data_IF_631363418331
#
_entry.id   IF_631363418331
#
_cell.length_a   1.000
_cell.length_b   1.000
_cell.length_c   1.000
_cell.angle_alpha   90.00
_cell.angle_beta   90.00
_cell.angle_gamma   90.00
#
_symmetry.space_group_name_H-M   'P 1'
#
loop_
_entity.id
_entity.type
_entity.pdbx_description
1 polymer ?
#
# COMPACT_ATOMS: atom_id res chain seq x y z
N UNK A 1 39.60 58.39 14.80
CA UNK A 1 39.29 56.57 14.93
C UNK A 1 38.36 56.18 16.11
N UNK A 2 37.56 55.42 15.63
CA UNK A 2 36.72 55.44 17.05
C UNK A 2 37.30 53.18 16.82
N UNK A 3 38.01 52.90 17.99
CA UNK A 3 38.20 51.78 18.47
C UNK A 3 36.75 51.06 18.28
N UNK A 4 36.35 50.17 17.25
CA UNK A 4 35.54 49.06 17.72
C UNK A 4 36.15 48.13 18.32
N UNK A 5 35.61 47.97 19.66
CA UNK A 5 36.25 46.57 20.61
C UNK A 5 34.86 45.67 19.98
N UNK A 6 35.63 44.61 19.70
CA UNK A 6 34.59 43.51 19.56
C UNK A 6 34.87 42.75 20.84
N UNK A 7 33.98 42.62 22.01
CA UNK A 7 33.89 42.26 22.97
C UNK A 7 33.13 40.56 22.73
N UNK A 8 33.98 39.76 22.17
CA UNK A 8 33.24 38.22 22.61
C UNK A 8 32.39 37.81 23.17
N UNK A 9 32.27 38.31 24.28
CA UNK A 9 31.64 37.73 25.20
C UNK A 9 30.49 39.44 25.94
N UNK A 10 29.97 39.22 25.37
CA UNK A 10 28.45 39.59 25.48
C UNK A 10 26.81 39.16 26.53
N UNK A 11 26.98 38.24 26.66
CA UNK A 11 26.50 36.94 27.13
C UNK A 11 26.77 36.50 28.15
N UNK A 12 26.33 35.74 29.04
CA UNK A 12 26.41 34.83 30.29
C UNK A 12 26.57 33.16 29.76
N UNK A 13 27.72 32.91 29.40
CA UNK A 13 28.15 31.52 29.06
C UNK A 13 27.24 30.30 30.33
N UNK A 14 26.76 30.98 31.79
CA UNK A 14 26.27 30.11 32.42
C UNK A 14 24.61 29.96 31.99
N UNK A 15 23.65 31.07 31.53
CA UNK A 15 22.70 31.21 31.16
C UNK A 15 22.12 30.42 29.61
N UNK A 16 23.61 30.65 28.97
CA UNK A 16 23.81 29.86 27.45
C UNK A 16 23.94 28.10 27.79
N UNK A 17 24.57 28.13 28.82
CA UNK A 17 24.57 26.67 29.30
C UNK A 17 23.80 25.99 29.98
N UNK A 18 22.85 26.75 30.36
CA UNK A 18 21.43 26.31 31.36
C UNK A 18 20.27 26.05 30.04
N UNK A 19 20.25 26.83 28.83
CA UNK A 19 19.57 27.01 27.91
C UNK A 19 19.41 25.48 27.08
N UNK A 20 20.81 25.41 26.66
CA UNK A 20 21.28 24.03 26.07
C UNK A 20 21.31 23.03 26.67
N UNK A 21 21.03 22.97 28.00
CA UNK A 21 20.63 22.00 28.74
C UNK A 21 19.32 21.66 28.67
N UNK A 22 18.10 23.04 28.54
CA UNK A 22 16.39 22.80 28.66
C UNK A 22 16.62 22.44 27.44
N UNK A 23 17.54 22.36 26.15
CA UNK A 23 17.19 22.39 25.22
C UNK A 23 17.35 20.50 24.60
N UNK A 24 18.30 20.04 25.19
CA UNK A 24 18.56 18.84 25.48
C UNK A 24 17.39 18.31 26.01
N UNK A 25 16.74 18.53 27.43
CA UNK A 25 15.88 18.01 28.49
C UNK A 25 14.56 18.02 27.25
N UNK A 26 14.52 19.12 26.47
CA UNK A 26 13.62 18.84 25.60
C UNK A 26 13.05 18.26 24.44
N UNK A 27 14.22 17.94 23.96
CA UNK A 27 14.51 16.85 22.51
C UNK A 27 14.12 15.43 23.66
N UNK A 28 14.73 15.27 24.35
CA UNK A 28 14.66 13.97 24.88
C UNK A 28 12.73 13.79 25.80
N UNK A 29 12.82 14.76 26.46
CA UNK A 29 11.03 14.87 26.72
C UNK A 29 10.20 15.38 25.24
N UNK A 30 10.27 15.24 24.06
CA UNK A 30 9.75 15.23 22.84
C UNK A 30 9.52 13.97 22.05
N UNK A 31 11.48 13.17 22.15
CA UNK A 31 11.37 11.96 21.97
C UNK A 31 10.55 10.60 22.98
N UNK A 32 10.38 11.20 24.00
CA UNK A 32 10.02 10.34 24.93
C UNK A 32 7.97 10.35 25.17
N UNK A 33 7.61 11.47 25.17
CA UNK A 33 6.27 11.40 25.14
C UNK A 33 5.52 12.10 23.81
N UNK A 34 5.45 11.07 23.20
CA UNK A 34 4.74 10.87 21.95
C UNK A 34 3.65 10.63 21.84
N UNK A 35 2.58 11.09 21.24
CA UNK A 35 1.16 11.13 21.07
C UNK A 35 0.63 9.84 20.31
N UNK A 36 -0.27 9.00 20.49
CA UNK A 36 -0.33 8.12 20.31
C UNK A 36 -2.04 9.37 18.81
N UNK A 37 -1.90 8.96 17.61
CA UNK A 37 -3.11 10.41 16.36
C UNK A 37 -3.06 8.95 15.88
N UNK A 38 -4.79 9.32 15.52
CA UNK A 38 -5.39 8.79 14.40
C UNK A 38 -5.09 8.86 13.13
N UNK A 39 -4.97 8.50 11.93
CA UNK A 39 -4.26 8.73 11.06
C UNK A 39 -5.35 9.49 9.80
N UNK A 40 -5.50 10.08 8.62
CA UNK A 40 -6.65 10.45 8.47
C UNK A 40 -7.49 9.14 7.63
N UNK A 41 -8.48 9.44 7.73
CA UNK A 41 -10.11 8.51 6.71
C UNK A 41 -10.02 7.27 7.88
N UNK A 42 -9.49 7.29 9.47
CA UNK A 42 -9.62 6.49 10.16
C UNK A 42 -10.66 5.48 10.28
N UNK A 43 -12.10 6.26 10.18
CA UNK A 43 -13.28 5.41 10.50
C UNK A 43 -13.37 4.68 8.94
N UNK A 44 -13.22 5.32 8.14
CA UNK A 44 -13.32 4.56 6.67
C UNK A 44 -12.28 3.31 6.71
N UNK A 45 -11.06 3.68 7.18
CA UNK A 45 -9.74 2.06 6.79
C UNK A 45 -10.52 1.12 7.55
N UNK A 46 -11.30 1.74 9.08
CA UNK A 46 -11.46 0.40 9.92
C UNK A 46 -12.86 -0.22 9.36
N UNK A 47 -13.57 0.28 8.92
CA UNK A 47 -14.72 0.01 8.06
C UNK A 47 -14.41 -1.12 6.46
N UNK A 48 -13.36 -0.49 5.92
CA UNK A 48 -12.66 -1.41 4.85
C UNK A 48 -12.11 -2.73 5.60
N UNK A 49 -11.66 -2.46 6.42
CA UNK A 49 -10.58 -4.11 7.05
C UNK A 49 -11.39 -4.55 7.50
N UNK A 50 -12.98 -4.15 8.09
CA UNK A 50 -13.81 -5.42 8.75
C UNK A 50 -14.67 -6.06 7.88
N UNK A 51 -14.99 -5.05 6.65
CA UNK A 51 -15.58 -5.49 5.36
C UNK A 51 -14.58 -7.03 4.86
N UNK A 52 -13.36 -6.76 4.53
CA UNK A 52 -12.15 -7.64 4.11
C UNK A 52 -12.12 -9.13 5.29
N UNK A 53 -12.41 -8.66 6.63
CA UNK A 53 -12.21 -10.30 7.47
C UNK A 53 -14.07 -10.56 7.11
N UNK A 54 -14.88 -9.63 7.06
CA UNK A 54 -16.27 -10.45 6.75
C UNK A 54 -16.39 -11.23 5.39
N UNK A 55 -15.24 -10.47 4.11
CA UNK A 55 -15.45 -11.74 3.19
C UNK A 55 -14.16 -12.48 3.28
N UNK A 56 -12.82 -12.57 4.43
CA UNK A 56 -12.81 -13.84 4.25
C UNK A 56 -13.04 -14.92 5.46
N UNK A 57 -14.13 -14.18 6.08
CA UNK A 57 -14.78 -15.45 6.97
C UNK A 57 -16.31 -15.97 6.18
N UNK A 58 -16.86 -15.19 4.79
CA UNK A 58 -17.91 -15.68 3.95
C UNK A 58 -17.08 -16.94 2.99
N UNK A 59 -15.58 -16.47 2.26
CA UNK A 59 -15.08 -17.51 1.65
C UNK A 59 -14.31 -19.02 2.35
N UNK A 60 -14.63 -18.69 3.74
CA UNK A 60 -14.07 -19.62 4.56
C UNK A 60 -13.87 -21.11 4.31
N UNK A 61 -15.25 -20.98 4.72
CA UNK A 61 -15.99 -22.84 4.80
C UNK A 61 -15.80 -23.56 3.34
N UNK A 62 -16.31 -22.92 2.56
CA UNK A 62 -16.12 -23.38 0.91
C UNK A 62 -14.24 -23.32 0.49
N UNK A 63 -13.38 -22.69 0.61
CA UNK A 63 -12.32 -22.72 0.81
C UNK A 63 -11.65 -23.94 1.23
N UNK A 64 -12.30 -24.15 2.76
CA UNK A 64 -11.82 -25.18 3.46
C UNK A 64 -11.90 -26.22 2.91
N UNK A 65 -13.21 -26.81 2.07
CA UNK A 65 -13.60 -27.71 1.19
C UNK A 65 -12.64 -28.33 0.41
N UNK A 66 -12.08 -27.43 0.00
CA UNK A 66 -10.65 -27.59 -1.29
C UNK A 66 -9.64 -28.22 -1.16
N UNK A 67 -9.36 -27.85 0.29
CA UNK A 67 -7.96 -28.27 0.62
C UNK A 67 -7.45 -29.79 0.61
N UNK A 68 -6.45 -29.85 0.60
CA UNK A 68 -5.31 -31.10 0.54
C UNK A 68 -5.08 -31.52 2.04
N UNK A 69 -4.23 -32.50 2.11
CA UNK A 69 -4.16 -32.81 4.12
C UNK A 69 -2.91 -31.40 4.69
N UNK A 70 -2.16 -31.50 3.76
CA UNK A 70 -0.71 -30.97 4.45
C UNK A 70 -1.07 -29.48 4.79
N UNK A 71 -2.23 -28.34 4.76
CA UNK A 71 -2.35 -27.09 4.34
C UNK A 71 -2.05 -26.04 5.55
N UNK A 72 -2.11 -26.97 6.38
CA UNK A 72 -1.45 -26.47 7.82
C UNK A 72 -0.42 -25.60 8.24
N UNK A 73 0.72 -26.33 7.23
CA UNK A 73 1.92 -25.34 7.34
C UNK A 73 2.01 -24.21 6.24
N UNK A 74 1.05 -24.44 5.12
CA UNK A 74 1.18 -23.79 3.93
C UNK A 74 -0.41 -22.18 4.44
N UNK A 75 -0.46 -22.60 5.71
CA UNK A 75 -1.70 -21.62 6.29
C UNK A 75 -2.15 -21.58 7.52
N UNK A 76 -1.16 -21.45 8.37
CA UNK A 76 -1.38 -21.02 9.72
C UNK A 76 -2.91 -20.52 10.36
N UNK A 77 -2.92 -19.37 9.90
CA UNK A 77 -4.29 -19.06 10.13
C UNK A 77 -5.28 -19.58 9.35
N UNK A 78 -5.58 -20.65 8.91
CA UNK A 78 -6.39 -21.31 8.21
C UNK A 78 -7.69 -20.96 7.81
N UNK A 79 -7.19 -19.76 7.20
CA UNK A 79 -8.16 -19.09 5.84
C UNK A 79 -8.66 -19.58 4.89
N UNK A 80 -7.85 -20.24 4.34
CA UNK A 80 -8.26 -20.83 2.97
C UNK A 80 -7.37 -20.22 1.37
N UNK A 81 -7.50 -19.06 1.93
CA UNK A 81 -7.00 -17.78 0.99
C UNK A 81 -5.60 -18.43 0.19
N UNK A 82 -4.52 -19.28 1.00
CA UNK A 82 -3.04 -19.43 0.86
C UNK A 82 -3.94 -20.77 -0.16
N UNK A 83 -3.54 -20.59 -1.33
CA UNK A 83 -3.39 -21.92 -2.52
C UNK A 83 -2.53 -22.76 -2.02
N UNK A 84 -2.89 -24.30 -3.49
CA UNK A 84 -1.61 -24.75 -3.53
C UNK A 84 0.01 -24.86 -3.74
N UNK A 85 0.90 -25.54 -3.56
CA UNK A 85 2.11 -25.13 -3.95
C UNK A 85 2.20 -25.32 -5.76
N UNK A 86 1.51 -26.44 -6.34
CA UNK A 86 0.72 -26.39 -7.65
C UNK A 86 0.04 -27.04 -7.74
N UNK A 87 -0.77 -27.23 -9.31
CA UNK A 87 -2.04 -27.40 -9.99
C UNK A 87 -1.91 -27.39 -11.54
N UNK A 88 -2.60 -27.83 -12.22
CA UNK A 88 -3.31 -27.69 -13.23
C UNK A 88 -2.76 -25.69 -14.03
N UNK A 89 -3.80 -25.20 -12.90
CA UNK A 89 -3.95 -23.42 -13.15
C UNK A 89 -2.96 -22.64 -12.69
N UNK A 90 -1.91 -23.54 -12.18
CA UNK A 90 -0.78 -22.75 -11.41
C UNK A 90 0.25 -22.12 -12.37
N UNK A 91 0.10 -20.45 -12.86
CA UNK A 91 1.03 -20.23 -13.83
C UNK A 91 2.71 -19.51 -13.94
N UNK A 92 2.60 -19.16 -12.44
CA UNK A 92 3.77 -18.94 -11.89
C UNK A 92 4.50 -19.58 -10.59
N UNK A 93 5.88 -19.12 -10.49
CA UNK A 93 6.28 -19.35 -9.32
C UNK A 93 5.87 -18.26 -8.11
N UNK A 94 5.49 -18.92 -6.89
CA UNK A 94 5.34 -17.55 -5.98
C UNK A 94 6.37 -17.63 -4.63
N UNK A 95 6.19 -16.78 -3.86
CA UNK A 95 6.40 -16.70 -1.93
C UNK A 95 5.37 -16.96 -1.51
N UNK A 96 5.36 -18.07 -1.12
CA UNK A 96 4.74 -18.78 0.40
C UNK A 96 4.44 -17.52 1.26
N UNK A 97 5.86 -17.21 2.00
CA UNK A 97 5.45 -15.88 2.81
C UNK A 97 4.98 -14.44 2.22
N UNK A 98 4.93 -14.44 1.02
CA UNK A 98 4.26 -13.04 0.87
C UNK A 98 2.56 -13.63 0.88
N UNK A 99 2.29 -14.66 0.10
CA UNK A 99 0.85 -14.57 0.40
C UNK A 99 -0.01 -14.98 1.71
N UNK A 100 1.42 -15.92 2.37
CA UNK A 100 0.71 -15.49 3.78
C UNK A 100 0.59 -13.80 4.50
N UNK A 101 1.62 -13.17 4.27
CA UNK A 101 1.64 -11.79 4.47
C UNK A 101 -0.02 -11.30 4.25
N UNK A 102 -0.31 -11.48 2.51
CA UNK A 102 -1.52 -10.69 2.20
C UNK A 102 -2.57 -11.25 3.08
N UNK A 103 -2.67 -12.59 3.68
CA UNK A 103 -3.46 -12.80 4.29
C UNK A 103 -3.95 -12.05 5.85
N UNK A 104 -3.78 -10.66 5.49
CA UNK A 104 -4.34 -9.72 6.60
C UNK A 104 -5.44 -8.65 5.98
N UNK A 105 -6.36 -8.47 6.65
CA UNK A 105 -7.64 -7.66 6.36
C UNK A 105 -7.41 -6.25 6.33
N UNK A 106 -6.12 -5.97 7.23
CA UNK A 106 -5.43 -4.42 7.43
C UNK A 106 -5.14 -3.59 6.19
N UNK A 107 -4.50 -4.76 4.68
CA UNK A 107 -4.11 -4.35 3.55
C UNK A 107 -5.31 -3.18 2.98
N UNK A 108 -6.84 -3.37 3.61
CA UNK A 108 -8.05 -2.94 2.83
C UNK A 108 -7.96 -1.61 3.26
N UNK A 109 -7.03 -1.35 4.48
CA UNK A 109 -7.13 0.41 4.89
C UNK A 109 -5.80 0.55 3.75
N UNK A 110 -4.55 0.16 3.71
CA UNK A 110 -3.47 0.59 3.04
C UNK A 110 -3.88 1.11 1.32
N UNK A 111 -5.00 0.15 0.84
CA UNK A 111 -5.33 0.33 -0.54
C UNK A 111 -6.09 1.66 -0.29
N UNK A 112 -6.92 1.09 0.64
CA UNK A 112 -7.71 3.03 0.95
C UNK A 112 -7.02 3.98 1.10
N UNK A 113 -5.90 3.90 1.55
CA UNK A 113 -4.80 4.95 1.89
C UNK A 113 -4.21 5.27 0.44
N UNK A 114 -3.71 4.28 -0.58
CA UNK A 114 -3.38 5.18 -1.68
C UNK A 114 -4.18 5.29 -2.53
N UNK A 115 -6.04 4.78 -2.31
CA UNK A 115 -6.44 5.56 -2.88
C UNK A 115 -6.98 6.68 -2.70
N UNK A 116 -6.91 7.30 -1.57
CA UNK A 116 -7.08 8.70 -1.24
C UNK A 116 -5.59 9.53 -1.36
N UNK A 117 -4.54 9.02 -1.19
CA UNK A 117 -3.40 9.56 -1.86
C UNK A 117 -3.22 9.88 -3.55
N UNK A 118 -3.73 9.50 -4.44
CA UNK A 118 -4.18 9.61 -5.66
C UNK A 118 -5.80 10.08 -6.00
N UNK A 119 -5.88 11.16 -4.77
CA UNK A 119 -7.13 11.65 -4.72
C UNK A 119 -8.69 11.70 -5.41
N UNK A 120 -8.56 10.24 -5.25
CA UNK A 120 -10.21 9.39 -5.33
C UNK A 120 -11.43 9.43 -4.23
N UNK A 121 -11.98 10.14 -5.46
CA UNK A 121 -13.75 10.42 -4.61
C UNK A 121 -14.89 9.55 -5.12
N UNK A 122 -15.78 9.94 -4.21
CA UNK A 122 -16.84 8.62 -4.23
C UNK A 122 -17.34 8.78 -5.30
N UNK A 123 -17.99 7.95 -6.11
CA UNK A 123 -17.84 7.55 -7.67
C UNK A 123 -17.42 7.82 -8.89
N UNK A 124 -15.99 8.31 -8.57
CA UNK A 124 -14.82 8.24 -9.68
C UNK A 124 -14.86 6.68 -10.36
N UNK A 125 -14.95 6.87 -11.35
CA UNK A 125 -14.83 5.69 -12.65
C UNK A 125 -12.79 5.29 -12.72
N UNK A 126 -12.69 4.16 -12.16
CA UNK A 126 -11.58 3.35 -12.04
C UNK A 126 -11.45 2.07 -12.77
N UNK A 127 -10.01 1.99 -13.31
CA UNK A 127 -9.39 0.96 -13.87
C UNK A 127 -9.02 -0.30 -13.20
N UNK A 128 -9.15 -1.35 -13.06
CA UNK A 128 -8.58 -2.44 -12.40
C UNK A 128 -8.66 -3.50 -13.23
N UNK A 129 -7.03 -4.23 -12.85
CA UNK A 129 -6.87 -5.35 -13.45
C UNK A 129 -6.00 -6.30 -11.78
N UNK A 130 -6.90 -7.45 -11.87
CA UNK A 130 -6.74 -8.35 -10.82
C UNK A 130 -6.56 -10.20 -11.16
N UNK A 131 -5.43 -10.72 -10.73
CA UNK A 131 -5.22 -12.30 -10.77
C UNK A 131 -5.43 -12.56 -9.65
N UNK A 132 -5.54 -14.41 -10.05
CA UNK A 132 -5.59 -15.21 -9.41
C UNK A 132 -4.66 -15.30 -7.89
N UNK A 133 -3.85 -14.92 -8.39
CA UNK A 133 -2.11 -14.79 -7.54
C UNK A 133 -2.50 -14.51 -6.11
N UNK A 134 -3.15 -13.58 -5.89
CA UNK A 134 -3.56 -12.47 -4.70
C UNK A 134 -4.86 -12.54 -3.90
N UNK A 135 -5.77 -13.68 -3.93
CA UNK A 135 -7.15 -13.47 -3.47
C UNK A 135 -7.29 -12.75 -2.83
N UNK A 136 -6.39 -12.94 -1.37
CA UNK A 136 -6.63 -12.22 -0.16
C UNK A 136 -6.54 -10.47 -0.27
N UNK A 137 -5.44 -10.27 -0.99
CA UNK A 137 -5.25 -9.02 -1.85
C UNK A 137 -6.42 -8.29 -2.71
N UNK A 138 -7.31 -9.18 -3.29
CA UNK A 138 -8.36 -8.81 -4.45
C UNK A 138 -9.36 -8.65 -3.50
N UNK A 139 -10.16 -9.35 -2.40
CA UNK A 139 -10.66 -8.92 -1.49
C UNK A 139 -10.44 -7.69 -0.65
N UNK A 140 -9.20 -7.31 -0.23
CA UNK A 140 -8.98 -6.09 0.42
C UNK A 140 -9.44 -4.94 -0.49
N UNK A 141 -8.67 -5.13 -1.92
CA UNK A 141 -9.31 -3.80 -3.16
C UNK A 141 -10.84 -3.84 -2.76
N UNK A 142 -11.35 -5.00 -2.71
CA UNK A 142 -12.64 -4.95 -3.27
C UNK A 142 -13.34 -4.22 -2.28
N UNK A 143 -12.97 -4.23 -0.49
CA UNK A 143 -13.58 -3.70 0.09
C UNK A 143 -13.45 -2.36 0.10
N UNK A 144 -11.72 -1.79 -0.18
CA UNK A 144 -11.55 -0.84 0.12
C UNK A 144 -12.44 0.32 -1.35
N UNK A 145 -12.57 -0.54 -2.69
CA UNK A 145 -13.79 -0.27 -3.86
C UNK A 145 -15.00 0.24 -3.04
N UNK A 146 -15.52 -0.65 -2.43
CA UNK A 146 -16.95 -0.36 -1.72
C UNK A 146 -17.06 0.64 -0.69
N UNK A 147 -15.92 0.80 0.20
CA UNK A 147 -16.03 1.28 1.42
C UNK A 147 -16.25 3.03 0.41
N UNK A 148 -15.52 3.17 -0.23
CA UNK A 148 -14.94 4.72 -0.84
C UNK A 148 -16.42 4.68 -2.30
N UNK A 149 -17.07 3.94 -2.50
CA UNK A 149 -18.37 3.81 -3.66
C UNK A 149 -17.61 4.18 -4.62
N UNK A 150 -16.52 3.77 -5.18
CA UNK A 150 -15.66 4.02 -6.34
C UNK A 150 -16.24 2.95 -7.70
N UNK A 151 -16.60 3.30 -8.57
CA UNK A 151 -17.06 2.77 -9.79
C UNK A 151 -15.85 2.02 -11.09
N UNK A 152 -15.27 0.98 -10.31
CA UNK A 152 -14.54 0.06 -11.16
C UNK A 152 -14.96 -0.72 -12.22
N UNK A 153 -14.25 -0.87 -13.08
CA UNK A 153 -13.70 -1.29 -14.32
C UNK A 153 -13.17 -2.54 -14.10
N UNK A 154 -13.12 -3.82 -13.69
CA UNK A 154 -12.36 -5.00 -13.34
C UNK A 154 -12.27 -6.24 -14.18
N UNK A 155 -10.90 -6.00 -14.50
CA UNK A 155 -10.44 -7.43 -15.69
C UNK A 155 -9.74 -8.13 -15.37
N UNK A 156 -10.29 -9.19 -15.03
CA UNK A 156 -9.53 -10.59 -13.98
C UNK A 156 -8.21 -11.14 -15.25
N UNK A 157 -7.32 -12.09 -14.32
CA UNK A 157 -6.59 -13.36 -15.12
C UNK A 157 -6.91 -14.52 -14.19
N UNK A 158 -7.66 -15.59 -15.08
CA UNK A 158 -8.02 -16.53 -14.02
C UNK A 158 -6.83 -17.66 -13.55
N UNK A 159 -5.52 -17.62 -14.11
CA UNK A 159 -4.70 -18.38 -13.53
C UNK A 159 -4.19 -17.61 -12.64
N UNK A 160 -3.58 -18.53 -11.43
CA UNK A 160 -3.01 -17.67 -10.18
C UNK A 160 -1.26 -18.39 -10.20
N UNK A 161 -0.54 -17.61 -9.56
CA UNK A 161 0.63 -18.62 -9.08
C UNK A 161 0.82 -19.02 -7.68
N UNK A 162 2.06 -19.98 -8.07
CA UNK A 162 2.22 -20.77 -6.49
C UNK A 162 1.26 -20.07 -5.49
N UNK A 163 0.54 -20.78 -4.19
CA UNK A 163 -0.14 -20.43 -3.82
C UNK A 163 -1.28 -19.45 -3.42
N UNK A 164 -1.81 -19.24 -4.55
CA UNK A 164 -2.68 -18.24 -5.30
C UNK A 164 -4.37 -19.16 -5.30
N UNK A 165 -5.20 -18.40 -5.68
CA UNK A 165 -6.21 -18.93 -6.29
C UNK A 165 -6.52 -20.06 -7.19
N UNK A 166 -5.87 -20.96 -6.90
CA UNK A 166 -4.84 -22.14 -7.84
C UNK A 166 -5.92 -23.35 -7.40
N UNK A 167 -6.65 -23.90 -7.18
CA UNK A 167 -8.09 -24.89 -7.15
C UNK A 167 -8.37 -24.73 -8.42
N UNK A 168 -8.77 -25.75 -9.46
CA UNK A 168 -9.26 -25.95 -10.82
C UNK A 168 -10.72 -25.39 -10.17
N UNK A 169 -11.27 -25.87 -9.58
CA UNK A 169 -12.68 -26.03 -9.02
C UNK A 169 -12.86 -24.56 -7.77
N UNK A 170 -12.21 -23.56 -7.42
CA UNK A 170 -12.12 -22.68 -7.03
C UNK A 170 -11.10 -21.73 -7.38
N UNK A 171 -11.33 -20.81 -8.64
CA UNK A 171 -10.25 -20.05 -9.12
C UNK A 171 -11.05 -18.46 -8.43
N UNK A 172 -10.45 -17.48 -8.70
CA UNK A 172 -10.65 -16.00 -8.00
C UNK A 172 -11.99 -15.83 -8.76
N UNK A 173 -12.62 -15.95 -9.44
CA UNK A 173 -13.62 -15.40 -10.28
C UNK A 173 -15.30 -16.47 -9.69
N UNK A 174 -14.78 -17.78 -9.14
CA UNK A 174 -15.70 -18.33 -8.22
C UNK A 174 -15.45 -18.04 -7.06
N UNK A 175 -14.38 -17.11 -6.22
CA UNK A 175 -14.59 -16.72 -5.09
C UNK A 175 -15.38 -14.93 -4.97
N UNK A 176 -15.40 -14.53 -6.42
CA UNK A 176 -15.97 -13.09 -6.61
C UNK A 176 -17.28 -13.42 -6.66
N UNK A 177 -17.10 -14.37 -7.21
CA UNK A 177 -19.13 -15.16 -7.35
C UNK A 177 -19.88 -14.93 -6.09
N UNK A 178 -19.18 -15.70 -5.02
CA UNK A 178 -19.60 -16.50 -3.93
C UNK A 178 -20.16 -15.44 -2.84
N UNK A 179 -18.53 -13.87 -3.29
CA UNK A 179 -18.60 -12.70 -2.53
C UNK A 179 -20.13 -12.48 -2.67
N UNK A 180 -20.39 -12.07 -4.31
CA UNK A 180 -21.08 -11.17 -4.68
C UNK A 180 -22.62 -11.68 -4.19
N UNK A 181 -22.65 -13.01 -4.23
CA UNK A 181 -24.36 -14.03 -4.13
C UNK A 181 -24.22 -13.68 -2.86
N UNK A 182 -23.42 -13.51 -1.58
CA UNK A 182 -23.48 -13.36 0.09
C UNK A 182 -23.70 -11.57 0.22
N UNK A 183 -23.78 -11.35 -1.50
CA UNK A 183 -23.97 -9.46 -0.47
C UNK A 183 -22.82 -8.96 -0.36
N UNK A 184 -21.58 -9.54 -0.06
CA UNK A 184 -20.56 -8.89 0.08
C UNK A 184 -20.17 -7.47 0.02
N UNK A 185 -20.02 -8.00 -1.43
CA UNK A 185 -19.12 -6.73 -2.73
C UNK A 185 -20.57 -6.74 -4.06
N UNK A 186 -20.87 -5.71 -4.24
CA UNK A 186 -21.64 -5.46 -5.19
C UNK A 186 -20.46 -5.03 -7.01
N UNK A 187 -19.31 -5.09 -6.81
CA UNK A 187 -18.24 -4.75 -7.94
C UNK A 187 -17.95 -6.60 -7.66
N UNK A 188 -17.63 -6.87 -9.24
CA UNK A 188 -17.63 -7.71 -10.01
C UNK A 188 -16.52 -7.89 -11.26
N UNK A 189 -15.88 -8.53 -11.57
CA UNK A 189 -15.25 -8.72 -12.88
C UNK A 189 -16.02 -9.13 -14.11
N UNK A 190 -16.04 -8.21 -15.18
CA UNK A 190 -16.67 -8.41 -16.39
C UNK A 190 -15.86 -9.10 -17.41
N UNK A 191 -15.26 -9.17 -17.70
CA UNK A 191 -13.68 -9.60 -18.82
C UNK A 191 -12.75 -10.92 -17.45
N UNK A 192 -12.50 -11.62 -18.58
CA UNK A 192 -11.20 -12.44 -17.91
C UNK A 192 -10.29 -12.83 -18.89
N UNK A 193 -9.39 -12.61 -18.96
CA UNK A 193 -8.18 -13.28 -19.83
C UNK A 193 -7.52 -15.44 -19.21
N UNK A 194 -7.00 -15.73 -19.82
CA UNK A 194 -6.17 -16.76 -18.75
C UNK A 194 -5.47 -16.48 -18.03
N UNK A 195 -4.96 -15.17 -18.20
CA UNK A 195 -3.65 -14.94 -17.68
C UNK A 195 -2.16 -15.71 -17.80
N UNK A 196 -1.26 -15.78 -16.98
CA UNK A 196 0.02 -16.04 -16.95
C UNK A 196 0.29 -15.47 -17.83
N UNK A 197 1.46 -16.23 -19.16
CA UNK A 197 2.49 -15.73 -19.95
C UNK A 197 1.66 -14.79 -21.35
N UNK A 198 1.71 -13.56 -21.58
CA UNK A 198 0.54 -13.24 -22.52
C UNK A 198 -0.52 -13.29 -22.39
N UNK A 199 -1.21 -13.29 -21.37
CA UNK A 199 -3.03 -13.53 -21.29
C UNK A 199 -3.41 -14.85 -21.49
N UNK A 200 -2.50 -15.90 -22.35
CA UNK A 200 -2.87 -16.89 -23.11
C UNK A 200 -2.60 -18.32 -22.31
N UNK A 201 -1.62 -18.27 -21.09
CA UNK A 201 -1.47 -18.89 -19.86
C UNK A 201 -0.44 -19.94 -20.89
N UNK A 202 0.54 -19.65 -21.67
CA UNK A 202 1.81 -20.03 -22.25
C UNK A 202 2.35 -21.01 -21.24
N UNK A 203 2.43 -22.61 -22.01
CA UNK A 203 3.20 -23.21 -20.94
C UNK A 203 2.26 -24.23 -20.08
N UNK A 204 1.20 -23.85 -20.02
CA UNK A 204 0.29 -24.73 -19.40
C UNK A 204 -0.37 -25.87 -20.08
N UNK A 205 -0.90 -27.15 -19.58
CA UNK A 205 -1.30 -27.81 -20.40
C UNK A 205 -2.67 -28.15 -21.19
N UNK A 206 -3.43 -28.17 -21.86
CA UNK A 206 -4.50 -28.32 -22.14
C UNK A 206 -5.70 -28.39 -21.52
N UNK A 207 -5.60 -29.39 -20.05
CA UNK A 207 -6.52 -30.02 -19.60
C UNK A 207 -6.54 -28.28 -18.40
N UNK A 208 -5.49 -27.79 -18.53
CA UNK A 208 -4.97 -26.90 -17.13
C UNK A 208 -5.98 -25.51 -18.15
N UNK A 209 -5.62 -25.18 -19.52
CA UNK A 209 -6.40 -23.92 -20.08
C UNK A 209 -7.76 -24.64 -19.99
N UNK A 210 -8.47 -25.69 -19.99
CA UNK A 210 -9.71 -26.05 -20.33
C UNK A 210 -10.34 -26.00 -19.02
N UNK A 211 -9.58 -26.17 -17.70
CA UNK A 211 -10.24 -25.39 -16.19
C UNK A 211 -10.17 -23.87 -16.50
N UNK A 212 -9.28 -23.56 -16.71
CA UNK A 212 -9.45 -21.92 -16.88
C UNK A 212 -10.33 -21.20 -17.60
N UNK A 213 -11.09 -21.85 -18.84
CA UNK A 213 -12.01 -21.24 -19.72
C UNK A 213 -13.32 -21.76 -19.15
N UNK A 214 -13.61 -22.80 -18.64
CA UNK A 214 -14.42 -23.34 -17.73
C UNK A 214 -14.73 -22.64 -16.75
N UNK A 215 -13.91 -22.46 -15.79
CA UNK A 215 -13.99 -21.03 -14.64
C UNK A 215 -14.56 -19.93 -15.24
N UNK A 216 -13.85 -19.23 -16.42
CA UNK A 216 -14.78 -17.74 -17.01
C UNK A 216 -16.49 -17.99 -17.30
N UNK A 217 -16.41 -19.41 -18.32
CA UNK A 217 -17.83 -19.71 -18.53
C UNK A 217 -18.85 -19.97 -17.73
N UNK A 218 -18.87 -20.56 -16.13
CA UNK A 218 -19.39 -20.99 -15.05
C UNK A 218 -19.80 -19.65 -14.19
N UNK A 219 -18.51 -18.87 -14.49
CA UNK A 219 -18.89 -17.45 -13.54
C UNK A 219 -19.66 -16.38 -14.61
N UNK A 220 -20.06 -16.79 -15.68
CA UNK A 220 -20.64 -16.35 -16.47
C UNK A 220 -19.43 -14.41 -17.15
N UNK A 221 -18.60 -14.75 -16.78
CA UNK A 221 -17.52 -13.55 -17.24
C UNK A 221 -17.89 -13.47 -18.74
N UNK A 222 -16.80 -12.64 -19.07
CA UNK A 222 -16.63 -12.23 -20.59
C UNK A 222 -15.11 -12.82 -21.28
N UNK A 223 -14.92 -13.83 -21.81
CA UNK A 223 -13.72 -14.21 -22.31
C UNK A 223 -12.91 -13.19 -23.35
N UNK A 224 -11.37 -12.64 -22.85
CA UNK A 224 -11.14 -11.97 -23.64
C UNK A 224 -9.13 -12.99 -23.93
N UNK A 225 -9.59 -13.24 -25.65
CA UNK A 225 -8.88 -13.72 -26.42
C UNK A 225 -7.30 -13.19 -26.77
N UNK A 226 -6.46 -12.92 -26.92
CA UNK A 226 -5.60 -12.39 -27.27
C UNK A 226 -5.24 -12.99 -28.50
N UNK A 227 -4.60 -12.35 -29.45
CA UNK A 227 -3.82 -13.09 -30.74
C UNK A 227 -2.37 -13.33 -30.31
N UNK A 228 -1.89 -11.71 -29.63
CA UNK A 228 -0.40 -11.69 -28.89
C UNK A 228 -0.65 -10.89 -27.76
N UNK A 229 1.04 -10.71 -27.39
CA UNK A 229 0.85 -9.72 -25.95
C UNK A 229 0.26 -8.35 -26.10
N UNK A 230 0.52 -7.84 -27.24
CA UNK A 230 0.05 -6.60 -28.28
C UNK A 230 -0.76 -6.24 -28.36
N UNK A 231 -2.00 -7.04 -28.61
CA UNK A 231 -2.93 -7.57 -28.69
C UNK A 231 -4.16 -7.62 -27.36
N UNK A 232 -3.25 -8.05 -26.35
CA UNK A 232 -3.56 -8.38 -24.92
C UNK A 232 -3.75 -6.62 -24.49
N UNK A 233 -2.62 -6.37 -24.53
CA UNK A 233 -2.79 -4.64 -23.97
C UNK A 233 -3.12 -3.78 -24.69
N UNK A 234 -3.77 -3.79 -26.09
CA UNK A 234 -4.94 -3.41 -26.90
C UNK A 234 -6.23 -3.79 -26.13
N UNK A 235 -6.49 -4.95 -26.26
CA UNK A 235 -8.03 -5.13 -25.56
C UNK A 235 -8.01 -4.66 -24.51
N UNK A 236 -7.28 -4.88 -23.24
CA UNK A 236 -7.88 -4.53 -22.04
C UNK A 236 -7.76 -3.03 -22.01
N UNK A 237 -7.09 -2.04 -22.65
CA UNK A 237 -7.21 -0.65 -23.34
C UNK A 237 -8.54 0.01 -23.42
N UNK A 238 -8.99 -1.20 -24.80
CA UNK A 238 -10.52 -0.35 -25.62
C UNK A 238 -11.25 -1.04 -24.90
N UNK A 239 -11.51 -2.50 -23.67
CA UNK A 239 -12.16 -2.39 -23.26
C UNK A 239 -12.43 -1.46 -21.99
N UNK A 240 -11.52 -1.21 -21.54
CA UNK A 240 -11.88 0.04 -19.96
C UNK A 240 -11.90 1.47 -21.01
N UNK A 241 -11.54 1.65 -21.55
CA UNK A 241 -12.40 2.57 -22.98
C UNK A 241 -13.94 2.51 -23.21
N UNK A 242 -14.49 1.66 -23.46
CA UNK A 242 -15.65 1.32 -23.72
C UNK A 242 -16.78 1.25 -22.85
N UNK A 243 -15.71 0.71 -21.53
CA UNK A 243 -16.58 0.22 -20.12
C UNK A 243 -16.93 1.75 -19.67
N UNK A 244 -15.95 2.39 -19.89
CA UNK A 244 -16.27 3.78 -18.92
C UNK A 244 -16.92 4.67 -19.15
N UNK A 245 -18.11 4.20 -20.66
CA UNK A 245 -18.69 5.06 -21.23
C UNK A 245 -18.51 6.76 -21.20
N UNK A 246 -17.57 7.16 -21.69
CA UNK A 246 -17.03 8.49 -22.15
C UNK A 246 -16.77 8.93 -20.73
N UNK A 247 -16.80 8.50 -19.60
CA UNK A 247 -16.58 9.11 -18.25
C UNK A 247 -14.88 8.59 -18.04
N UNK A 248 -14.25 9.85 -17.68
CA UNK A 248 -12.68 9.85 -17.50
C UNK A 248 -12.21 8.36 -16.38
N UNK A 249 -11.32 8.05 -16.58
CA UNK A 249 -10.85 7.04 -15.55
C UNK A 249 -9.49 7.69 -14.77
N UNK A 250 -10.24 7.74 -13.81
CA UNK A 250 -9.30 8.75 -12.40
C UNK A 250 -7.53 7.91 -12.57
N UNK A 251 -8.20 6.33 -11.82
CA UNK A 251 -6.89 6.21 -11.55
C UNK A 251 -6.53 4.66 -12.26
N UNK A 252 -5.43 3.70 -12.19
CA UNK A 252 -5.35 2.18 -12.46
C UNK A 252 -4.64 1.69 -11.54
N UNK A 253 -5.60 0.17 -11.54
CA UNK A 253 -5.24 -0.36 -10.52
C UNK A 253 -4.49 -1.68 -10.54
N UNK A 254 -3.84 -2.23 -10.35
CA UNK A 254 -2.67 -3.81 -10.73
C UNK A 254 -2.50 -4.40 -8.98
N UNK A 255 -3.59 -6.12 -9.15
CA UNK A 255 -2.98 -6.63 -8.37
C UNK A 255 -2.46 -7.94 -9.18
N UNK A 256 -0.91 -8.11 -8.73
CA UNK A 256 -0.29 -9.20 -9.54
C UNK A 256 0.46 -8.92 -9.95
N UNK A 257 1.30 -10.00 -10.77
CA UNK A 257 2.47 -9.72 -11.82
C UNK A 257 2.47 -10.42 -13.29
N UNK A 258 1.16 -10.17 -13.48
CA UNK A 258 0.58 -10.72 -15.05
C UNK A 258 1.42 -9.81 -15.92
N UNK A 259 2.01 -10.70 -17.05
CA UNK A 259 2.87 -10.08 -17.90
C UNK A 259 2.80 -8.82 -18.83
N UNK A 260 1.12 -8.92 -19.20
CA UNK A 260 0.38 -7.90 -19.97
C UNK A 260 0.32 -6.75 -19.42
N UNK A 261 0.24 -7.29 -18.17
CA UNK A 261 -0.02 -5.60 -17.11
C UNK A 261 0.99 -4.72 -16.26
N UNK A 262 1.92 -5.65 -16.27
CA UNK A 262 3.33 -5.38 -15.35
C UNK A 262 4.14 -5.28 -16.39
N UNK A 263 4.00 -5.58 -17.68
CA UNK A 263 5.30 -6.24 -18.04
C UNK A 263 6.30 -7.48 -17.89
N UNK A 264 7.38 -7.67 -18.28
CA UNK A 264 8.52 -8.65 -17.66
C UNK A 264 9.39 -8.20 -17.02
N UNK A 265 10.47 -8.62 -16.32
CA UNK A 265 11.30 -9.06 -15.18
C UNK A 265 11.44 -7.38 -15.30
N UNK A 266 11.61 -6.59 -16.01
CA UNK A 266 12.07 -5.28 -15.83
C UNK A 266 11.01 -3.86 -15.50
N UNK A 267 9.80 -4.71 -15.71
CA UNK A 267 8.47 -3.65 -15.40
C UNK A 267 8.56 -4.43 -14.41
N UNK A 268 8.71 -5.18 -13.46
CA UNK A 268 8.73 -6.05 -11.74
C UNK A 268 9.37 -5.38 -11.21
N UNK A 269 11.07 -4.40 -11.67
CA UNK A 269 11.45 -3.53 -11.68
C UNK A 269 11.60 -2.26 -11.45
N UNK A 270 10.89 -1.59 -12.45
CA UNK A 270 10.76 -0.15 -12.59
C UNK A 270 9.36 0.23 -12.05
N UNK A 271 8.28 -0.87 -12.00
CA UNK A 271 6.81 -0.36 -11.66
C UNK A 271 6.82 -0.60 -9.91
N UNK A 272 7.45 0.12 -9.28
CA UNK A 272 7.38 -0.33 -7.44
C UNK A 272 5.98 -0.39 -7.17
N UNK A 273 5.80 -1.18 -5.81
CA UNK A 273 4.78 -0.61 -5.40
C UNK A 273 4.72 0.49 -4.69
N UNK A 274 3.14 0.57 -4.71
CA UNK A 274 2.71 1.93 -4.10
C UNK A 274 1.79 2.74 -5.39
N UNK A 275 1.38 3.61 -4.57
CA UNK A 275 1.43 4.61 -6.27
C UNK A 275 2.65 5.66 -7.23
N UNK A 276 2.03 5.23 -8.47
CA UNK A 276 2.51 5.72 -9.29
C UNK A 276 2.65 6.88 -9.52
N UNK A 277 3.43 8.03 -10.07
CA UNK A 277 2.45 9.14 -10.60
C UNK A 277 2.65 9.81 -12.07
N UNK A 278 4.24 9.14 -12.27
CA UNK A 278 4.80 9.53 -13.67
C UNK A 278 5.84 7.91 -14.01
N UNK A 279 5.81 8.46 -15.21
CA UNK A 279 6.90 7.29 -15.26
C UNK A 279 8.44 7.76 -15.24
N UNK A 280 9.50 7.04 -14.44
CA UNK A 280 10.86 7.37 -14.52
C UNK A 280 11.24 8.01 -15.79
N UNK A 281 11.71 8.77 -16.03
CA UNK A 281 12.48 9.59 -17.07
C UNK A 281 13.90 9.00 -17.23
N UNK A 282 14.33 8.08 -16.50
CA UNK A 282 15.73 7.61 -16.82
C UNK A 282 15.80 6.11 -17.73
N UNK A 283 14.38 5.39 -17.52
CA UNK A 283 13.75 4.19 -18.16
C UNK A 283 12.83 3.95 -19.11
N UNK A 284 13.05 3.81 -20.20
CA UNK A 284 12.41 3.01 -21.16
C UNK A 284 11.46 2.10 -20.66
N UNK A 285 9.94 1.81 -19.92
CA UNK A 285 9.76 0.50 -19.23
C UNK A 285 9.11 -0.57 -20.76
N UNK A 286 9.21 -1.96 -20.50
CA UNK A 286 8.55 -2.14 -21.53
C UNK A 286 6.92 -2.10 -21.55
N UNK A 287 6.35 -2.29 -22.88
CA UNK A 287 5.08 -2.09 -23.25
C UNK A 287 3.88 -3.02 -22.24
N UNK A 288 3.05 -2.20 -21.62
CA UNK A 288 2.30 -2.88 -20.80
C UNK A 288 0.73 -2.12 -20.30
N UNK A 289 0.04 -2.22 -19.83
CA UNK A 289 -1.38 -1.94 -19.59
C UNK A 289 -1.38 -0.84 -18.39
N UNK A 290 0.37 -0.44 -17.23
CA UNK A 290 0.55 0.52 -16.58
C UNK A 290 1.22 1.44 -17.33
N UNK A 291 2.23 1.10 -18.43
CA UNK A 291 2.82 2.13 -19.16
C UNK A 291 1.82 2.87 -19.48
N UNK A 292 0.74 2.34 -20.89
CA UNK A 292 -0.39 3.06 -21.14
C UNK A 292 -1.01 3.97 -20.05
N UNK A 293 -1.41 3.67 -19.03
CA UNK A 293 -1.82 4.31 -18.35
C UNK A 293 -0.83 5.59 -17.84
N UNK A 294 0.37 5.50 -17.51
CA UNK A 294 0.84 6.55 -17.00
C UNK A 294 1.19 7.34 -17.82
N UNK A 295 1.61 6.90 -19.29
CA UNK A 295 1.61 8.08 -20.65
C UNK A 295 0.38 8.41 -20.66
N UNK A 296 -0.84 8.46 -20.44
CA UNK A 296 -2.69 9.37 -19.96
C UNK A 296 -2.17 10.26 -19.27
N UNK A 297 -1.03 10.17 -18.55
CA UNK A 297 -1.00 11.07 -17.00
C UNK A 297 -2.02 10.13 -15.89
N UNK A 298 -2.46 9.35 -16.03
CA UNK A 298 -3.64 8.70 -15.03
C UNK A 298 -2.63 8.03 -13.90
N UNK A 299 -2.53 8.22 -13.01
CA UNK A 299 -2.48 7.84 -11.89
C UNK A 299 -2.12 6.19 -11.33
N UNK A 300 -1.10 5.38 -11.37
CA UNK A 300 -1.46 3.62 -11.16
C UNK A 300 -1.04 2.95 -9.60
N UNK A 301 -1.97 2.50 -9.31
CA UNK A 301 -1.63 2.06 -8.09
C UNK A 301 -1.61 0.55 -8.39
N UNK A 302 -0.18 0.05 -8.12
CA UNK A 302 0.43 -1.06 -8.29
C UNK A 302 0.68 -2.00 -6.92
N UNK A 303 -0.07 -2.69 -6.90
CA UNK A 303 -0.19 -3.89 -5.53
C UNK A 303 0.80 -5.18 -5.59
N UNK A 304 2.55 -4.36 -5.65
CA UNK A 304 2.99 -6.26 -5.97
C UNK A 304 3.78 -6.26 -4.40
N UNK A 305 4.56 -7.04 -4.55
CA UNK A 305 5.98 -7.22 -3.23
C UNK A 305 5.23 -7.01 -2.05
N UNK A 306 4.02 -7.77 -1.79
CA UNK A 306 3.36 -7.61 -0.61
C UNK A 306 4.24 -7.31 0.95
N UNK A 307 5.18 -8.10 1.14
CA UNK A 307 5.87 -7.91 2.01
C UNK A 307 6.26 -6.34 2.61
N UNK A 308 7.00 -6.05 1.15
CA UNK A 308 7.58 -4.47 1.35
C UNK A 308 6.27 -3.33 1.92
N UNK A 309 4.80 -3.63 1.14
CA UNK A 309 3.73 -2.91 1.57
C UNK A 309 3.57 -3.14 3.25
N UNK A 310 3.67 -4.63 4.35
CA UNK A 310 3.73 -4.82 4.78
C UNK A 310 4.11 -4.13 5.67
N UNK A 311 5.89 -4.36 6.12
CA UNK A 311 6.58 -3.32 6.30
C UNK A 311 6.49 -2.08 6.60
N UNK A 312 6.21 -1.17 5.11
CA UNK A 312 6.10 -0.09 5.30
C UNK A 312 5.03 0.73 5.75
N UNK A 313 3.39 -0.36 6.49
CA UNK A 313 2.29 0.28 6.86
C UNK A 313 2.86 -0.31 8.25
N UNK A 314 3.91 -1.31 8.88
CA UNK A 314 3.78 -1.67 9.95
C UNK A 314 3.05 -3.14 10.15
N UNK A 315 2.45 -3.76 9.16
CA UNK A 315 1.94 -5.04 9.29
C UNK A 315 2.50 -6.29 9.67
N UNK A 316 2.18 -7.19 10.10
CA UNK A 316 3.13 -8.58 10.04
C UNK A 316 3.50 -9.07 9.30
N UNK A 317 4.39 -9.52 8.78
CA UNK A 317 4.92 -10.21 7.80
C UNK A 317 4.35 -12.06 8.24
N UNK A 318 4.23 -12.82 7.25
CA UNK A 318 3.60 -14.23 7.29
C UNK A 318 2.45 -14.57 8.94
N UNK A 319 1.91 -13.68 8.80
CA UNK A 319 0.44 -14.18 10.30
C UNK A 319 0.34 -15.10 10.42
N UNK A 320 0.58 -15.73 12.24
CA UNK A 320 0.11 -17.25 12.16
C UNK A 320 -1.33 -16.97 12.36
N UNK A 321 -1.70 -16.12 13.00
CA UNK A 321 -3.08 -15.67 12.81
C UNK A 321 -3.89 -15.13 11.83
N UNK A 322 -5.16 -14.44 11.37
CA UNK A 322 -5.40 -13.19 10.94
C UNK A 322 -5.40 -12.37 12.02
N UNK A 323 -4.73 -11.24 11.10
CA UNK A 323 -4.58 -9.90 12.27
C UNK A 323 -6.16 -9.34 12.38
N UNK A 324 -6.22 -8.99 13.35
CA UNK A 324 -7.78 -8.01 13.71
C UNK A 324 -7.77 -6.60 13.00
N UNK A 325 -8.87 -6.15 12.71
CA UNK A 325 -9.36 -4.53 11.90
C UNK A 325 -8.54 -3.66 13.25
N UNK A 326 -8.15 -2.88 12.51
CA UNK A 326 -7.29 -1.61 13.13
C UNK A 326 -6.00 -1.98 13.66
N UNK A 327 -4.84 -2.88 13.33
CA UNK A 327 -3.79 -3.24 13.50
C UNK A 327 -2.93 -2.71 12.32
N UNK A 328 -1.72 -1.79 13.16
CA UNK A 328 -0.68 -1.10 12.08
C UNK A 328 -1.02 0.02 11.99
N UNK A 329 0.37 0.98 11.53
CA UNK A 329 0.64 2.16 10.98
C UNK A 329 -0.51 3.06 10.35
N UNK A 330 -1.13 2.20 9.52
CA UNK A 330 -2.41 2.93 8.69
C UNK A 330 -3.23 3.62 9.45
N UNK A 331 -3.50 3.09 10.84
CA UNK A 331 -4.80 3.32 11.61
C UNK A 331 -4.03 4.36 12.50
N UNK A 332 -3.08 4.30 13.81
CA UNK A 332 -2.74 5.18 14.41
C UNK A 332 -1.33 4.92 14.07
N UNK A 333 -0.22 6.53 14.41
CA UNK A 333 1.10 6.44 14.75
C UNK A 333 1.21 7.20 16.03
N UNK A 334 2.44 7.07 16.28
CA UNK A 334 3.21 7.73 17.27
C UNK A 334 4.01 8.84 16.63
N UNK A 335 3.05 10.19 16.84
CA UNK A 335 3.55 11.19 16.23
C UNK A 335 3.98 12.33 17.71
N UNK A 336 4.96 13.09 17.38
CA UNK A 336 5.31 14.04 18.54
C UNK A 336 4.03 15.26 19.02
N UNK A 337 3.97 15.27 20.26
CA UNK A 337 2.69 15.92 20.79
C UNK A 337 3.34 17.95 20.30
N UNK A 338 2.41 17.75 19.52
CA UNK A 338 2.49 19.47 18.71
C UNK A 338 2.94 20.22 19.69
N UNK A 339 2.30 20.28 20.67
CA UNK A 339 1.60 21.36 22.03
C UNK A 339 3.40 21.45 22.55
N UNK A 340 3.64 20.25 23.09
CA UNK A 340 4.99 20.04 23.67
C UNK A 340 6.17 20.63 22.95
N UNK A 341 5.75 20.40 21.84
CA UNK A 341 7.15 21.08 20.91
C UNK A 341 6.96 22.65 20.55
N UNK A 342 6.21 23.17 20.44
CA UNK A 342 5.29 24.54 20.74
C UNK A 342 6.14 24.84 22.15
N UNK A 343 5.37 24.62 22.89
CA UNK A 343 6.06 24.97 24.21
C UNK A 343 7.54 25.23 24.31
N UNK A 344 8.55 24.46 24.14
CA UNK A 344 9.97 24.03 24.04
C UNK A 344 10.13 25.13 23.21
N UNK A 345 9.89 25.29 21.99
CA UNK A 345 10.31 26.46 20.91
C UNK A 345 10.15 27.64 21.74
N UNK A 346 9.04 27.99 22.17
CA UNK A 346 8.55 29.28 22.56
C UNK A 346 9.30 29.53 24.08
N UNK A 347 9.85 28.50 24.97
CA UNK A 347 10.73 28.64 25.99
C UNK A 347 12.32 29.16 25.64
N UNK A 348 12.21 28.21 24.70
CA UNK A 348 13.89 28.25 23.71
C UNK A 348 13.84 29.60 23.60
N UNK A 349 13.26 30.17 22.91
CA UNK A 349 13.02 31.59 22.04
C UNK A 349 13.10 32.49 22.93
N UNK A 350 12.23 32.35 23.91
CA UNK A 350 12.29 33.29 25.27
C UNK A 350 13.04 33.78 25.39
N UNK A 351 13.86 32.60 26.10
CA UNK A 351 15.48 32.15 27.01
C UNK A 351 16.52 33.16 26.63
N UNK A 352 16.20 32.51 24.59
CA UNK A 352 17.50 33.38 23.90
C UNK A 352 17.50 34.96 24.25
N UNK A 353 15.68 35.28 23.43
CA UNK A 353 16.06 37.08 23.50
C UNK A 353 15.90 36.92 24.88
N UNK A 354 15.47 37.15 25.75
CA UNK A 354 15.99 37.20 27.49
C UNK A 354 17.39 37.23 27.82
N UNK A 355 18.40 36.37 27.57
CA UNK A 355 20.22 36.31 27.26
C UNK A 355 20.84 37.46 26.28
N UNK A 356 20.12 37.53 25.03
CA UNK A 356 20.67 38.44 23.91
C UNK A 356 19.59 39.78 24.03
N UNK A 357 18.94 40.46 24.76
CA UNK A 357 18.35 41.51 24.49
C UNK A 357 17.77 42.25 25.38
N UNK A 358 17.19 40.92 26.92
CA UNK A 358 16.96 42.03 28.07
C UNK A 358 18.29 41.65 28.50
N UNK A 359 19.55 41.39 29.19
CA UNK A 359 20.75 40.58 29.23
C UNK A 359 20.38 39.91 30.95
N UNK A 360 19.79 38.71 30.93
CA UNK A 360 19.51 37.59 32.03
C UNK A 360 20.76 36.91 31.94
N UNK A 361 21.09 36.64 33.23
CA UNK A 361 21.93 35.81 33.34
C UNK A 361 23.54 36.96 33.54
N UNK A 362 23.16 38.10 33.00
CA UNK A 362 24.50 39.52 32.95
C UNK A 362 25.24 39.76 34.37
N UNK A 363 26.03 38.57 34.57
CA UNK A 363 27.30 38.93 35.65
C UNK A 363 27.99 40.48 35.56
N UNK A 364 28.05 41.06 36.39
CA UNK A 364 28.65 42.17 36.27
C UNK A 364 30.37 42.12 36.47
N UNK A 365 30.85 40.82 36.73
CA UNK A 365 32.20 40.55 36.97
C UNK A 365 32.53 40.08 35.08
N UNK A 366 31.46 39.55 34.52
CA UNK A 366 31.92 38.96 33.27
C UNK A 366 32.13 40.21 32.51
N UNK A 367 31.79 41.31 32.53
CA UNK A 367 32.45 42.64 31.52
C UNK A 367 33.65 43.47 32.33
N UNK A 368 34.46 42.72 33.23
CA UNK A 368 35.45 43.03 33.57
C UNK A 368 36.93 42.12 33.42
N UNK A 369 37.61 42.94 32.45
CA UNK A 369 38.87 42.75 31.81
C UNK A 369 39.98 41.59 32.78
N UNK A 370 40.55 40.87 32.52
CA UNK A 370 41.27 40.12 33.39
C UNK A 370 42.52 41.24 34.50
N UNK A 371 42.53 40.74 35.56
CA UNK A 371 43.72 41.76 36.49
C UNK A 371 44.35 42.07 36.10
N UNK A 372 45.12 41.63 35.33
CA UNK A 372 46.31 41.33 34.46
C UNK A 372 46.39 42.52 33.23
N UNK A 373 45.15 43.01 32.99
CA UNK A 373 44.79 44.31 32.04
C UNK A 373 44.64 45.45 32.73
N UNK A 374 44.36 45.66 34.22
CA UNK A 374 44.29 46.44 35.10
C UNK A 374 45.18 47.56 35.54
N UNK A 375 46.55 46.68 35.59
CA UNK A 375 48.00 47.28 35.91
C UNK A 375 48.76 47.57 34.90
N UNK A 376 48.33 48.48 34.15
CA UNK A 376 49.19 49.42 33.72
C UNK A 376 49.39 50.92 33.33
#
# INVERSE_FOLDING_TARGET
>A
MTRIYWSFWKHSSIAIALLALFAVLGLIATESFKVKKEQPYFKKKIHAAKLAERAFQVLRSDLLKKKKPDYKDWDPANTGLVGEFLSPVTSNTGSLSSKQTSVNPNFAAVILHLLKRAKLEEGDTIAVAVSGSFPAMNVCLFAALETLKLKPIIIASTSASQFGANHPHMLWLDMERILSEESVFSVRSTHASLGGTQDKAIGMSKEGKDYLLTGIKRNKVIYIDPLSFEDSIKKRMDLYQKLSAGKQIKAFINIGGGTTVLGTSLGKQVFKSGLITQLPDDINPPDSVIKEFLQRDIPVINVIQVESLARKFGLPIAPKKTPKPGEGKVFVQEEYNPWLCIGILVFLSMGLYGITKLGWGGNQTDFQLPETIRRK
#
